data_IF_214189718675
#
_entry.id   IF_214189718675
#
_cell.length_a   1.000
_cell.length_b   1.000
_cell.length_c   1.000
_cell.angle_alpha   90.00
_cell.angle_beta   90.00
_cell.angle_gamma   90.00
#
_symmetry.space_group_name_H-M   'P 1'
#
loop_
_entity.id
_entity.type
_entity.pdbx_description
1 polymer ?
#
# COMPACT_ATOMS: atom_id res chain seq x y z
N UNK A 1 -5.98 -0.61 -4.73
CA UNK A 1 -5.61 -1.83 -5.34
C UNK A 1 -5.36 -2.89 -4.52
N UNK A 2 -6.47 -4.25 -5.17
CA UNK A 2 -6.54 -5.59 -4.38
C UNK A 2 -5.29 -6.77 -4.57
N UNK A 3 -4.65 -6.60 -3.26
CA UNK A 3 -3.32 -7.27 -3.54
C UNK A 3 -3.75 -9.00 -3.19
N UNK A 4 -5.05 -8.93 -2.54
CA UNK A 4 -5.63 -10.50 -2.03
C UNK A 4 -6.32 -10.97 -3.39
N UNK A 5 -6.35 -10.37 -4.39
CA UNK A 5 -6.70 -11.24 -5.58
C UNK A 5 -5.83 -11.93 -6.39
N UNK A 6 -4.67 -11.98 -5.86
CA UNK A 6 -3.59 -12.99 -6.04
C UNK A 6 -3.91 -14.37 -5.51
N UNK A 7 -4.29 -14.35 -5.04
CA UNK A 7 -5.08 -15.48 -3.83
C UNK A 7 -5.72 -16.60 -5.13
N UNK A 8 -6.76 -16.20 -5.41
CA UNK A 8 -7.65 -16.85 -6.44
C UNK A 8 -7.04 -17.11 -7.52
N UNK A 9 -5.59 -16.18 -8.18
CA UNK A 9 -4.97 -17.10 -9.18
C UNK A 9 -4.00 -18.49 -8.66
N UNK A 10 -3.37 -18.00 -7.10
CA UNK A 10 -2.55 -18.94 -6.77
C UNK A 10 -3.21 -19.66 -6.57
N UNK A 11 -4.20 -20.23 -5.96
CA UNK A 11 -4.95 -21.47 -5.86
C UNK A 11 -5.02 -22.19 -7.06
N UNK A 12 -5.24 -21.46 -8.07
CA UNK A 12 -5.73 -22.65 -9.85
C UNK A 12 -4.24 -23.06 -9.83
N UNK A 13 -3.19 -22.15 -9.54
CA UNK A 13 -2.13 -23.07 -9.86
C UNK A 13 -1.28 -23.63 -8.93
N UNK A 14 -1.70 -23.26 -7.91
CA UNK A 14 -1.34 -24.60 -6.75
C UNK A 14 -2.77 -25.07 -5.76
N UNK A 15 -3.48 -25.86 -6.05
CA UNK A 15 -4.58 -26.09 -5.54
C UNK A 15 -4.12 -26.49 -4.10
N UNK A 16 -4.93 -26.40 -3.49
CA UNK A 16 -4.97 -26.34 -1.72
C UNK A 16 -4.15 -25.61 -0.95
N UNK A 17 -3.34 -25.00 -1.78
CA UNK A 17 -2.31 -23.70 -1.55
C UNK A 17 -1.53 -22.45 -1.81
N UNK A 18 -2.90 -22.15 -2.35
CA UNK A 18 -3.17 -20.77 -2.64
C UNK A 18 -3.36 -19.57 -2.33
N UNK A 19 -4.39 -20.13 -0.69
CA UNK A 19 -4.09 -19.16 0.27
C UNK A 19 -2.85 -19.24 1.14
N UNK A 20 -2.45 -20.14 1.26
CA UNK A 20 -0.79 -20.38 2.20
C UNK A 20 0.29 -18.87 1.34
N UNK A 21 0.36 -19.46 0.18
CA UNK A 21 1.61 -19.42 -0.80
C UNK A 21 1.13 -17.69 -0.86
N UNK A 22 -0.19 -17.15 -0.98
CA UNK A 22 -0.46 -15.42 -1.32
C UNK A 22 -0.60 -14.40 0.21
N UNK A 23 -0.55 -15.49 1.25
CA UNK A 23 -0.31 -14.91 2.43
C UNK A 23 1.41 -14.92 3.17
N UNK A 24 1.96 -16.06 2.92
CA UNK A 24 3.41 -15.85 3.17
C UNK A 24 4.59 -14.90 2.38
N UNK A 25 3.79 -15.08 0.90
CA UNK A 25 4.40 -13.82 -0.44
C UNK A 25 4.50 -12.76 0.56
N UNK A 26 2.77 -12.08 1.00
CA UNK A 26 2.68 -10.98 1.43
C UNK A 26 3.94 -10.85 2.54
N UNK A 27 3.94 -11.68 4.10
CA UNK A 27 4.51 -11.52 4.51
C UNK A 27 5.54 -11.03 4.17
N UNK A 28 6.21 -11.96 3.33
CA UNK A 28 7.98 -12.32 3.36
C UNK A 28 8.05 -10.56 2.31
N UNK A 29 7.77 -10.19 1.79
CA UNK A 29 7.54 -9.01 1.25
C UNK A 29 7.62 -7.64 1.95
N UNK A 30 6.55 -7.59 3.24
CA UNK A 30 6.50 -6.60 4.15
C UNK A 30 8.08 -7.21 5.23
N UNK A 31 8.46 -8.27 4.95
CA UNK A 31 9.49 -8.25 6.29
C UNK A 31 10.85 -7.81 5.22
N UNK A 32 10.86 -8.16 4.42
CA UNK A 32 12.05 -7.62 3.26
C UNK A 32 12.07 -6.24 3.04
N UNK A 33 11.58 -5.43 2.97
CA UNK A 33 10.97 -4.20 3.00
C UNK A 33 11.30 -3.50 4.43
N UNK A 34 10.92 -4.06 5.31
CA UNK A 34 11.26 -3.77 6.63
C UNK A 34 12.84 -4.34 7.43
N UNK A 35 13.54 -4.84 6.79
CA UNK A 35 14.66 -5.27 6.75
C UNK A 35 15.48 -4.86 6.26
N UNK A 36 15.54 -4.23 4.92
CA UNK A 36 16.73 -3.10 4.46
C UNK A 36 16.14 -1.67 5.29
N UNK A 37 14.88 -1.49 6.15
CA UNK A 37 15.01 0.36 5.80
C UNK A 37 15.43 -0.13 7.66
N UNK A 38 15.52 -1.05 8.39
CA UNK A 38 16.04 -0.83 9.28
C UNK A 38 17.50 -1.04 9.71
N UNK A 39 18.22 -2.12 8.73
CA UNK A 39 19.28 -2.24 8.34
C UNK A 39 20.39 -1.52 8.36
N UNK A 40 19.23 0.01 7.71
CA UNK A 40 20.63 1.17 7.33
C UNK A 40 19.27 2.21 7.21
N UNK A 41 18.69 2.77 8.27
CA UNK A 41 17.71 3.98 8.61
C UNK A 41 18.41 5.39 8.13
N UNK A 42 19.10 5.25 7.75
CA UNK A 42 19.71 6.67 6.44
C UNK A 42 18.60 7.18 5.80
N UNK A 43 18.28 8.29 6.20
CA UNK A 43 17.18 9.37 5.73
C UNK A 43 17.71 9.39 3.99
N UNK A 44 18.67 9.51 3.84
CA UNK A 44 19.50 9.72 2.25
C UNK A 44 18.96 8.34 1.59
N UNK A 45 18.43 7.28 2.25
CA UNK A 45 18.51 5.95 1.47
C UNK A 45 19.09 5.59 2.34
N UNK A 46 18.55 3.72 2.40
CA UNK A 46 19.42 2.56 2.25
C UNK A 46 20.20 2.38 1.47
N UNK A 47 21.17 1.99 1.75
CA UNK A 47 22.30 1.23 0.85
C UNK A 47 22.08 -0.26 0.75
N UNK A 48 21.20 -1.10 1.00
CA UNK A 48 20.63 -1.77 0.63
C UNK A 48 19.48 -2.02 0.12
N UNK A 49 18.84 -0.99 -0.22
CA UNK A 49 18.23 -0.45 -1.19
C UNK A 49 17.93 -1.08 -2.60
N UNK A 50 16.93 -2.01 -2.50
CA UNK A 50 16.52 -3.16 -3.64
C UNK A 50 14.85 -2.55 -4.40
N UNK A 51 14.64 -2.57 -5.52
CA UNK A 51 12.94 -1.93 -5.83
C UNK A 51 12.14 -2.93 -5.43
N UNK A 52 10.71 -2.56 -4.65
CA UNK A 52 9.72 -3.19 -4.50
C UNK A 52 9.73 -4.52 -5.15
N UNK A 53 9.87 -4.05 -6.53
CA UNK A 53 9.77 -5.14 -7.50
C UNK A 53 10.44 -7.11 -7.43
N UNK A 54 11.39 -6.31 -7.42
CA UNK A 54 12.51 -7.21 -6.68
C UNK A 54 12.46 -7.97 -5.50
N UNK A 55 12.04 -7.23 -4.34
CA UNK A 55 11.54 -8.15 -3.38
C UNK A 55 10.39 -8.99 -3.40
N UNK A 56 9.62 -8.18 -4.08
CA UNK A 56 8.27 -8.98 -4.67
C UNK A 56 8.86 -10.39 -5.33
N UNK A 57 9.75 -10.76 -6.07
CA UNK A 57 10.40 -11.52 -7.06
C UNK A 57 11.07 -12.33 -6.08
N UNK A 58 11.50 -12.41 -4.81
CA UNK A 58 12.41 -12.59 -4.00
C UNK A 58 11.40 -13.78 -2.86
N UNK A 59 10.45 -12.33 -2.51
CA UNK A 59 9.16 -13.12 -1.07
C UNK A 59 8.51 -14.34 -2.74
N UNK A 60 8.48 -14.22 -3.47
CA UNK A 60 7.50 -15.45 -4.14
C UNK A 60 8.47 -16.90 -4.25
N UNK A 61 9.95 -16.40 -4.68
CA UNK A 61 10.64 -17.78 -4.75
C UNK A 61 11.14 -17.99 -3.33
N UNK A 62 11.03 -17.68 -2.31
CA UNK A 62 11.26 -17.93 -0.99
C UNK A 62 9.81 -18.81 -0.07
N UNK A 63 8.60 -18.16 -0.65
CA UNK A 63 7.70 -18.52 -0.62
C UNK A 63 7.22 -20.10 -0.93
N UNK A 64 7.39 -20.36 -2.10
CA UNK A 64 7.23 -21.40 -2.72
C UNK A 64 8.25 -22.58 -2.49
N UNK A 65 9.61 -22.04 -2.38
CA UNK A 65 10.46 -22.93 -1.66
C UNK A 65 9.89 -23.34 -0.22
N UNK A 66 9.44 -22.57 0.71
CA UNK A 66 9.28 -22.75 1.85
C UNK A 66 7.85 -23.54 1.94
N UNK A 67 6.86 -23.44 1.31
CA UNK A 67 5.90 -24.39 0.92
C UNK A 67 6.40 -25.58 -0.40
N UNK A 68 7.17 -25.62 -0.11
CA UNK A 68 7.88 -26.78 -1.46
C UNK A 68 6.90 -26.92 -2.74
N UNK A 69 6.66 -26.01 -3.34
CA UNK A 69 5.36 -25.71 -4.68
C UNK A 69 7.00 -25.70 -5.53
N UNK A 70 6.69 -26.23 -6.21
CA UNK A 70 7.45 -26.09 -8.08
C UNK A 70 7.01 -25.14 -8.67
N UNK A 71 7.77 -24.03 -8.13
CA UNK A 71 7.07 -23.12 -9.50
C UNK A 71 7.79 -22.74 -10.49
N UNK A 72 7.34 -23.11 -11.65
CA UNK A 72 7.45 -23.16 -13.12
C UNK A 72 7.93 -21.64 -13.49
N UNK A 73 8.40 -21.66 -14.24
CA UNK A 73 8.83 -20.21 -15.49
C UNK A 73 6.94 -19.57 -15.55
N UNK A 74 6.67 -20.26 -16.31
CA UNK A 74 5.55 -19.74 -17.01
C UNK A 74 4.14 -19.41 -15.66
N UNK A 75 4.32 -20.01 -14.15
CA UNK A 75 3.65 -19.85 -12.98
C UNK A 75 3.90 -18.72 -12.49
N UNK A 76 5.46 -18.20 -12.33
CA UNK A 76 6.02 -16.87 -11.89
C UNK A 76 5.88 -16.33 -12.97
N UNK A 77 5.66 -16.00 -13.99
CA UNK A 77 5.50 -15.45 -15.20
C UNK A 77 3.94 -14.73 -14.90
N UNK A 78 3.12 -15.77 -15.18
CA UNK A 78 1.28 -15.62 -14.44
C UNK A 78 1.03 -14.80 -13.47
N UNK A 79 2.19 -15.09 -11.95
CA UNK A 79 1.74 -14.70 -10.88
C UNK A 79 2.34 -13.29 -10.37
N UNK A 80 3.22 -12.98 -11.33
CA UNK A 80 4.34 -11.53 -11.23
C UNK A 80 3.26 -10.70 -12.57
N UNK A 81 2.81 -10.94 -13.22
CA UNK A 81 2.24 -10.59 -14.85
C UNK A 81 0.53 -10.26 -13.79
N UNK A 82 0.04 -10.76 -12.94
CA UNK A 82 -1.22 -10.60 -12.24
C UNK A 82 -0.80 -9.77 -11.39
N UNK A 83 0.16 -9.80 -10.67
CA UNK A 83 0.69 -8.70 -9.15
C UNK A 83 0.87 -7.07 -10.37
N UNK A 84 1.39 -7.26 -11.46
CA UNK A 84 1.71 -5.93 -12.10
C UNK A 84 0.08 -5.33 -12.45
N UNK A 85 -0.56 -5.90 -12.66
CA UNK A 85 -2.14 -5.68 -13.17
C UNK A 85 -3.19 -5.98 -12.23
N UNK A 86 -3.27 -5.07 -10.81
CA UNK A 86 -3.60 -5.52 -9.90
C UNK A 86 -5.31 -4.38 -10.09
N UNK A 87 -6.45 -4.74 -9.90
CA UNK A 87 -7.86 -4.49 -9.63
C UNK A 87 -8.05 -3.63 -8.92
N UNK A 88 -8.73 -2.36 -9.19
CA UNK A 88 -9.04 -1.48 -7.94
C UNK A 88 -10.41 -1.96 -7.20
N UNK A 89 -10.54 -1.26 -5.89
CA UNK A 89 -12.12 -1.81 -5.60
C UNK A 89 -13.03 -1.35 -6.40
N UNK A 90 -14.11 -1.52 -6.25
CA UNK A 90 -15.44 -0.92 -7.40
C UNK A 90 -15.86 0.24 -7.28
N UNK A 91 -15.74 1.19 -5.95
CA UNK A 91 -16.21 1.81 -5.84
C UNK A 91 -14.89 3.69 -5.84
N UNK A 92 -13.68 2.67 -6.01
CA UNK A 92 -11.92 3.63 -6.11
C UNK A 92 -12.39 5.14 -7.01
N UNK A 93 -13.29 4.31 -8.75
CA UNK A 93 -13.28 5.76 -9.37
C UNK A 93 -14.01 6.56 -9.16
N UNK A 94 -15.34 6.26 -8.64
CA UNK A 94 -16.55 7.04 -7.75
C UNK A 94 -16.09 7.97 -6.92
N UNK A 95 -15.20 7.23 -5.69
CA UNK A 95 -15.21 8.08 -4.79
C UNK A 95 -14.34 8.94 -5.44
N UNK A 96 -12.98 8.91 -6.00
CA UNK A 96 -11.66 9.84 -6.01
C UNK A 96 -12.44 11.05 -7.42
N UNK A 97 -13.42 10.74 -7.91
CA UNK A 97 -14.14 11.51 -8.94
C UNK A 97 -15.05 12.60 -8.03
N UNK A 98 -15.57 11.79 -7.05
CA UNK A 98 -16.11 12.89 -6.32
C UNK A 98 -15.36 13.75 -5.52
N UNK A 99 -14.26 13.05 -5.10
CA UNK A 99 -13.23 13.64 -4.40
C UNK A 99 -12.70 15.11 -5.38
N UNK A 100 -12.60 14.83 -6.43
CA UNK A 100 -11.71 15.88 -7.60
C UNK A 100 -12.47 17.03 -7.51
N UNK A 101 -14.15 16.78 -7.64
CA UNK A 101 -15.20 17.86 -7.30
C UNK A 101 -14.73 18.97 -6.85
N UNK A 102 -13.93 18.48 -5.50
CA UNK A 102 -14.29 19.37 -4.39
C UNK A 102 -13.33 19.83 -4.22
N UNK A 103 -11.80 19.93 -5.21
CA UNK A 103 -11.10 20.66 -5.47
C UNK A 103 -9.89 20.02 -4.35
N UNK A 104 -10.15 19.16 -3.97
CA UNK A 104 -9.14 18.35 -2.53
C UNK A 104 -7.99 17.44 -3.51
N UNK A 105 -7.12 17.77 -3.13
CA UNK A 105 -5.67 17.17 -4.00
C UNK A 105 -5.60 15.48 -3.85
N UNK A 106 -5.55 14.76 -4.65
CA UNK A 106 -4.87 13.31 -4.58
C UNK A 106 -3.99 12.86 -4.49
N UNK A 107 -3.26 12.29 -3.78
CA UNK A 107 -2.20 11.51 -4.53
C UNK A 107 -2.14 9.77 -3.98
N UNK A 108 -1.04 8.92 -4.61
CA UNK A 108 -0.98 7.68 -4.06
C UNK A 108 0.59 8.12 -3.65
N UNK A 109 0.86 7.36 -2.09
CA UNK A 109 2.27 6.87 -1.55
C UNK A 109 2.38 5.54 -1.26
N UNK A 110 3.35 5.00 -2.41
CA UNK A 110 3.16 3.76 -2.02
C UNK A 110 4.74 3.40 -2.23
N UNK A 111 4.82 1.79 -1.87
CA UNK A 111 6.24 1.41 -1.37
C UNK A 111 6.73 0.43 -2.96
N UNK A 112 5.51 0.35 -3.97
CA UNK A 112 5.50 0.09 -5.46
C UNK A 112 6.76 1.18 -5.94
N UNK A 113 7.25 0.40 -6.78
CA UNK A 113 8.50 1.01 -7.88
C UNK A 113 7.42 2.28 -8.89
N UNK A 114 8.29 3.02 -9.57
CA UNK A 114 7.72 3.72 -10.56
C UNK A 114 6.64 2.86 -11.64
N UNK A 115 7.79 1.43 -11.39
CA UNK A 115 7.16 0.83 -12.93
C UNK A 115 5.85 0.21 -12.68
N UNK A 116 5.62 -0.53 -11.47
CA UNK A 116 4.42 -0.77 -10.63
C UNK A 116 3.57 -0.16 -10.64
N UNK A 117 3.96 1.08 -10.85
CA UNK A 117 2.67 1.97 -10.09
C UNK A 117 1.91 2.58 -11.24
N UNK A 118 2.97 2.45 -12.25
CA UNK A 118 2.07 3.27 -13.54
C UNK A 118 1.69 2.14 -14.21
N UNK A 119 2.04 0.36 -14.34
CA UNK A 119 0.85 -0.72 -14.34
C UNK A 119 -0.02 -0.93 -13.60
N UNK A 120 -0.16 -0.32 -12.89
CA UNK A 120 -1.38 -0.35 -11.56
C UNK A 120 -2.37 0.59 -11.97
N UNK A 121 -1.68 1.67 -12.50
CA UNK A 121 -3.20 2.83 -12.61
C UNK A 121 -3.05 2.73 -14.05
N UNK A 122 -2.37 2.23 -15.09
CA UNK A 122 -3.05 2.14 -16.13
C UNK A 122 -4.15 1.46 -16.08
N UNK A 123 -3.64 0.02 -16.27
CA UNK A 123 -4.81 -1.17 -16.02
C UNK A 123 -6.15 -1.02 -14.61
N UNK A 124 -6.27 -0.43 -13.89
CA UNK A 124 -7.11 0.56 -12.76
C UNK A 124 -7.90 1.72 -13.88
N UNK A 125 -7.63 2.64 -14.66
CA UNK A 125 -7.76 3.51 -15.30
C UNK A 125 -8.15 4.97 -13.89
N UNK A 126 -7.27 4.37 -12.47
CA UNK A 126 -7.23 5.83 -11.61
C UNK A 126 -6.25 6.77 -11.92
N UNK A 127 -5.74 6.98 -12.90
CA UNK A 127 -4.63 8.02 -13.21
C UNK A 127 -5.43 9.35 -13.61
N UNK A 128 -6.63 9.28 -14.15
CA UNK A 128 -7.07 10.30 -14.51
C UNK A 128 -7.78 11.47 -13.15
N UNK A 129 -7.95 10.51 -11.97
CA UNK A 129 -8.44 11.20 -10.70
C UNK A 129 -7.21 11.60 -10.05
N UNK A 130 -6.31 11.12 -9.99
CA UNK A 130 -4.66 11.57 -9.09
C UNK A 130 -4.17 12.69 -9.67
N UNK A 131 -3.99 13.39 -8.61
CA UNK A 131 -2.87 14.36 -9.21
C UNK A 131 -1.73 14.11 -9.10
N UNK A 132 -1.00 12.96 -8.32
CA UNK A 132 0.08 12.64 -8.24
C UNK A 132 0.21 11.12 -7.73
N UNK A 133 1.28 10.52 -8.42
CA UNK A 133 1.90 9.37 -7.85
C UNK A 133 3.16 9.13 -7.35
N UNK A 134 3.78 8.97 -5.83
CA UNK A 134 4.53 9.24 -5.14
C UNK A 134 5.30 7.59 -5.46
N UNK A 135 6.33 7.30 -5.30
CA UNK A 135 7.22 6.16 -5.45
C UNK A 135 8.69 6.29 -3.67
N UNK A 136 8.12 5.52 -3.22
CA UNK A 136 9.19 5.64 -1.65
C UNK A 136 10.63 4.94 -2.39
N UNK A 137 10.65 4.70 -4.00
CA UNK A 137 11.91 5.01 -5.02
C UNK A 137 12.58 6.06 -5.06
N UNK A 138 11.99 7.18 -4.49
CA UNK A 138 12.65 8.51 -4.25
C UNK A 138 13.27 8.82 -3.09
N UNK A 139 12.74 8.12 -1.78
CA UNK A 139 13.51 8.28 -0.76
C UNK A 139 14.38 7.17 -0.41
N UNK A 140 14.62 6.03 -0.82
CA UNK A 140 14.88 4.81 -0.87
C UNK A 140 15.09 4.07 0.57
N UNK A 141 13.33 4.13 1.09
CA UNK A 141 13.32 4.04 2.65
C UNK A 141 11.67 3.57 2.64
N UNK A 142 11.65 2.44 2.73
CA UNK A 142 10.46 2.03 2.61
C UNK A 142 9.14 2.36 4.24
N UNK A 143 8.01 2.54 3.94
CA UNK A 143 7.30 2.94 5.04
C UNK A 143 7.60 1.32 6.19
N UNK A 144 7.51 1.76 7.08
CA UNK A 144 7.02 3.27 7.65
C UNK A 144 7.92 4.07 8.58
N UNK A 145 9.22 4.34 7.98
CA UNK A 145 10.04 5.13 7.95
C UNK A 145 9.75 6.49 7.46
N UNK A 146 9.65 7.78 8.68
CA UNK A 146 9.41 8.90 8.39
C UNK A 146 10.06 9.41 6.97
N UNK A 147 11.22 9.10 6.14
CA UNK A 147 11.33 9.79 5.55
C UNK A 147 10.77 8.94 3.98
N UNK A 148 9.97 8.09 4.20
CA UNK A 148 8.81 8.03 3.28
C UNK A 148 7.50 8.37 2.75
N UNK A 149 7.13 9.18 4.47
CA UNK A 149 6.19 9.95 4.49
C UNK A 149 6.43 11.40 3.96
N UNK A 150 7.65 11.62 4.22
CA UNK A 150 7.94 13.10 4.21
C UNK A 150 8.03 13.25 2.95
N UNK A 151 8.25 12.19 1.97
CA UNK A 151 8.03 12.67 0.41
C UNK A 151 6.51 13.35 0.11
N UNK A 152 5.69 13.03 0.89
CA UNK A 152 4.51 13.67 0.50
C UNK A 152 4.57 15.34 0.72
N UNK A 153 5.26 15.70 1.89
CA UNK A 153 5.60 17.13 2.44
C UNK A 153 5.87 17.60 1.17
N UNK A 154 7.32 16.84 0.77
CA UNK A 154 8.10 17.90 -0.29
C UNK A 154 7.28 17.95 -1.78
N UNK A 155 6.44 16.98 -2.07
CA UNK A 155 5.24 17.40 -2.85
C UNK A 155 4.17 18.34 -2.95
N UNK A 156 3.76 18.76 -1.77
CA UNK A 156 3.20 19.25 -1.10
C UNK A 156 3.02 19.90 0.36
N UNK A 157 3.62 21.30 0.27
CA UNK A 157 4.28 22.01 1.27
C UNK A 157 2.97 22.32 2.12
N UNK A 158 2.32 21.61 2.45
CA UNK A 158 1.14 21.86 3.55
C UNK A 158 1.51 21.39 5.02
N UNK A 159 0.82 22.08 5.96
CA UNK A 159 0.47 21.63 7.50
C UNK A 159 0.24 20.06 7.38
N UNK A 160 1.23 19.10 8.23
CA UNK A 160 0.45 17.65 7.89
C UNK A 160 -0.77 17.29 8.61
N UNK A 161 -1.78 18.09 9.53
CA UNK A 161 -3.37 18.24 9.99
C UNK A 161 -3.74 18.57 8.66
N UNK A 162 -3.46 19.23 7.84
CA UNK A 162 -4.13 18.64 6.30
C UNK A 162 -4.14 17.84 5.49
N UNK A 163 -3.50 16.84 5.88
CA UNK A 163 -3.19 15.72 5.21
C UNK A 163 -4.33 14.26 5.68
N UNK A 164 -5.06 13.94 4.72
CA UNK A 164 -5.73 12.92 5.18
C UNK A 164 -5.11 11.59 4.64
N UNK A 165 -3.92 10.61 5.14
CA UNK A 165 -3.74 9.16 5.15
C UNK A 165 -4.77 8.39 5.22
N UNK A 166 -5.05 7.72 3.97
CA UNK A 166 -5.89 7.12 3.61
C UNK A 166 -5.05 5.30 3.17
N UNK A 167 -5.40 4.78 4.63
CA UNK A 167 -5.12 3.16 3.62
C UNK A 167 -5.98 2.04 4.27
N UNK A 168 -5.67 0.92 4.13
CA UNK A 168 -6.39 -0.71 4.35
C UNK A 168 -5.33 -1.06 5.09
N UNK A 169 -4.49 -0.76 5.04
CA UNK A 169 -2.89 -1.43 6.54
C UNK A 169 -3.16 -0.88 7.18
N UNK A 170 -3.58 -1.64 8.72
CA UNK A 170 -3.60 -1.13 10.07
C UNK A 170 -2.09 -0.15 10.31
N UNK A 171 -1.05 -1.57 9.92
CA UNK A 171 0.44 -0.91 10.23
C UNK A 171 0.87 0.51 9.25
N UNK A 172 -0.08 0.43 7.96
CA UNK A 172 0.34 2.07 7.20
C UNK A 172 -0.58 3.00 8.20
N UNK A 173 -1.44 2.93 8.31
CA UNK A 173 -1.85 3.79 9.41
C UNK A 173 -1.19 4.44 10.62
N UNK A 174 -0.99 3.46 10.96
CA UNK A 174 0.14 3.77 12.66
C UNK A 174 1.33 4.53 12.34
N UNK A 175 1.68 4.20 11.20
CA UNK A 175 2.61 4.25 10.49
C UNK A 175 2.72 6.45 10.44
N UNK A 176 2.01 6.52 9.36
CA UNK A 176 1.18 7.62 9.12
C UNK A 176 0.75 8.49 10.31
N UNK A 177 -0.30 8.18 11.13
CA UNK A 177 -0.37 8.57 12.53
C UNK A 177 0.90 9.14 13.42
N UNK A 178 2.04 8.24 13.40
CA UNK A 178 2.78 8.29 14.43
C UNK A 178 4.24 9.28 13.15
N UNK A 179 3.89 9.63 12.25
CA UNK A 179 4.31 10.65 10.98
C UNK A 179 3.65 11.90 11.40
N UNK A 180 2.52 12.20 12.12
CA UNK A 180 2.05 13.12 12.27
C UNK A 180 0.58 13.62 11.42
N UNK A 181 0.25 12.71 10.83
CA UNK A 181 -0.76 12.79 9.41
C UNK A 181 -2.26 12.29 10.06
N UNK A 182 -3.26 12.62 9.82
CA UNK A 182 -4.78 12.76 10.14
C UNK A 182 -5.26 11.22 9.11
N UNK A 183 -5.72 10.19 9.56
CA UNK A 183 -5.99 8.97 9.05
C UNK A 183 -7.35 8.41 8.87
N UNK A 184 -7.28 7.57 7.53
CA UNK A 184 -8.57 7.33 7.71
C UNK A 184 -8.41 5.42 7.21
N UNK A 185 -8.93 4.51 7.95
CA UNK A 185 -8.38 3.34 8.18
C UNK A 185 -9.94 2.68 7.10
N UNK A 186 -9.43 2.39 5.87
CA UNK A 186 -10.37 1.52 5.37
C UNK A 186 -10.47 -0.19 6.04
N UNK A 187 -11.18 -0.58 6.68
CA UNK A 187 -11.29 -1.72 7.66
C UNK A 187 -12.54 -2.92 6.93
N UNK A 188 -11.77 -3.15 5.14
CA UNK A 188 -13.10 -3.64 4.62
C UNK A 188 -13.68 -5.47 5.18
N UNK A 189 -12.49 -5.75 5.76
CA UNK A 189 -12.57 -7.19 6.85
C UNK A 189 -12.52 -7.08 8.39
N UNK A 190 -13.22 -5.93 8.79
CA UNK A 190 -13.62 -6.33 10.42
C UNK A 190 -12.40 -6.46 11.04
N UNK A 191 -10.84 -6.02 11.10
CA UNK A 191 -10.11 -6.36 11.76
C UNK A 191 -9.85 -5.86 13.28
N UNK A 192 -9.99 -6.52 13.97
CA UNK A 192 -9.41 -5.49 15.12
C UNK A 192 -8.03 -4.32 14.70
N UNK A 193 -8.14 -3.52 15.38
CA UNK A 193 -7.18 -2.33 15.10
C UNK A 193 -6.18 -2.88 16.18
N UNK A 194 -4.84 -2.51 15.53
CA UNK A 194 -3.22 -3.13 16.43
C UNK A 194 -3.21 -1.86 17.95
N UNK A 195 -3.33 -2.70 19.00
CA UNK A 195 -2.98 -2.26 20.16
C UNK A 195 -1.63 -1.16 20.52
N UNK A 196 -1.08 -0.73 19.43
CA UNK A 196 0.21 0.03 18.97
C UNK A 196 -0.15 1.31 18.80
N UNK A 197 0.58 2.13 19.31
CA UNK A 197 0.40 3.69 18.42
C UNK A 197 -1.21 4.28 18.70
N UNK A 198 -1.27 5.31 18.29
CA UNK A 198 -2.15 5.73 18.55
C UNK A 198 -3.86 5.30 17.41
N UNK A 199 -5.21 4.97 17.47
CA UNK A 199 -6.09 5.18 16.87
C UNK A 199 -6.11 5.93 15.59
N UNK A 200 -7.03 4.90 14.42
CA UNK A 200 -7.06 6.01 13.11
C UNK A 200 -7.80 7.01 13.80
N UNK A 201 -7.63 8.20 12.77
CA UNK A 201 -8.66 9.43 12.83
C UNK A 201 -10.24 9.22 12.58
N UNK A 202 -9.89 8.42 11.51
CA UNK A 202 -11.32 7.49 11.12
C UNK A 202 -11.22 6.41 10.56
N UNK A 203 -12.47 5.77 10.52
CA UNK A 203 -12.42 4.27 10.06
C UNK A 203 -13.77 3.89 9.52
N UNK A 204 -13.74 3.56 8.58
CA UNK A 204 -14.70 2.93 7.65
C UNK A 204 -14.33 1.46 7.01
N UNK A 205 -15.61 1.00 6.62
CA UNK A 205 -15.90 -0.19 5.79
C UNK A 205 -15.12 -0.15 4.29
N UNK A 206 -15.43 1.09 3.83
CA UNK A 206 -15.10 1.15 2.10
C UNK A 206 -14.20 2.99 1.94
N UNK A 207 -13.94 3.35 0.66
CA UNK A 207 -13.90 4.26 0.28
C UNK A 207 -14.87 5.21 0.22
N UNK A 208 -16.21 4.83 -0.04
CA UNK A 208 -17.29 5.43 0.02
C UNK A 208 -17.70 6.49 1.42
N UNK A 209 -17.54 5.17 2.72
CA UNK A 209 -17.42 5.96 3.79
C UNK A 209 -16.18 7.07 4.32
N UNK A 210 -15.66 7.57 3.50
CA UNK A 210 -14.70 8.29 3.24
C UNK A 210 -14.97 9.97 3.34
N UNK A 211 -15.80 9.71 2.04
CA UNK A 211 -16.75 11.33 1.60
C UNK A 211 -17.14 12.28 2.61
N UNK A 212 -17.87 11.95 3.55
CA UNK A 212 -18.38 12.53 5.34
C UNK A 212 -17.30 13.41 5.85
N UNK A 213 -16.24 12.47 6.06
CA UNK A 213 -14.81 13.19 6.63
C UNK A 213 -14.02 13.98 5.84
N UNK A 214 -14.66 14.17 4.85
CA UNK A 214 -13.29 15.15 4.24
C UNK A 214 -14.14 16.61 4.07
N UNK A 215 -13.19 17.39 4.83
CA UNK A 215 -13.75 18.71 5.46
C UNK A 215 -14.20 18.83 6.83
N UNK A 216 -13.71 17.94 7.45
CA UNK A 216 -14.46 17.86 8.67
C UNK A 216 -13.64 17.73 10.03
N UNK A 217 -13.22 18.96 10.57
CA UNK A 217 -12.25 19.21 11.48
C UNK A 217 -12.72 18.02 12.81
N UNK A 218 -11.19 16.64 13.04
CA UNK A 218 -11.26 15.93 13.61
C UNK A 218 -12.07 16.59 14.89
N UNK A 219 -12.85 16.17 15.76
CA UNK A 219 -13.53 16.09 17.19
C UNK A 219 -12.30 15.68 17.84
N UNK A 220 -11.73 16.09 18.91
CA UNK A 220 -10.78 16.10 19.66
C UNK A 220 -11.31 14.75 20.77
N UNK A 221 -11.09 13.93 20.42
CA UNK A 221 -11.71 12.42 21.19
C UNK A 221 -11.16 12.84 22.59
N UNK A 222 -12.36 13.26 23.76
CA UNK A 222 -11.60 13.57 25.12
C UNK A 222 -11.48 11.98 25.62
#
# INVERSE_FOLDING_TARGET
>A
FDVYSIGTLAEKLFPGQGKALSLLWRDKQLEYTRLISLADPNPLGSQHYQSFWDLTIAALHFSCAQLKLDLSPDNESTLLKQYAQLDSFPESAAVLEKIKTTGIKTCILSNGNHQMLSWANQSSGLDQFLDRVISIEEARQFKITPSSYQLVLNHYPIPKDQILFVSCNAWDIIGANWFGFDTYWVNRYQLPFEKIGHPPTYVGPNLDALIPCLGSTPSALQ
#
